data_IF_281243410852
#
_entry.id   IF_281243410852
#
_cell.length_a   1.000
_cell.length_b   1.000
_cell.length_c   1.000
_cell.angle_alpha   90.00
_cell.angle_beta   90.00
_cell.angle_gamma   90.00
#
_symmetry.space_group_name_H-M   'P 1'
#
loop_
_entity.id
_entity.type
_entity.pdbx_description
1 polymer ?
#
# COMPACT_ATOMS: atom_id res chain seq x y z
N UNK A 1 8.82 -5.25 -6.81
CA UNK A 1 8.81 -5.10 -5.75
C UNK A 1 7.59 -3.94 -4.86
N UNK A 2 7.11 -4.26 -3.73
CA UNK A 2 6.11 -3.47 -3.69
C UNK A 2 4.63 -4.21 -3.16
N UNK A 3 4.50 -5.29 -2.63
CA UNK A 3 3.70 -6.14 -2.71
C UNK A 3 2.18 -5.65 -2.31
N UNK A 4 2.59 -5.15 -0.99
CA UNK A 4 1.26 -4.56 0.06
C UNK A 4 1.57 -3.18 0.24
N UNK A 5 2.74 -2.51 -0.19
CA UNK A 5 2.94 -0.82 -0.18
C UNK A 5 3.97 -0.33 -1.33
N UNK A 6 3.52 0.89 -1.12
CA UNK A 6 4.28 1.36 -2.31
C UNK A 6 5.04 2.33 -2.60
N UNK A 7 6.37 1.78 -1.16
CA UNK A 7 7.08 3.43 -0.69
C UNK A 7 8.60 3.20 -1.55
N UNK A 8 8.65 1.85 -2.04
CA UNK A 8 10.16 1.80 -2.86
C UNK A 8 9.35 2.59 -3.92
N UNK A 9 8.34 2.39 -4.63
CA UNK A 9 8.04 2.79 -6.14
C UNK A 9 7.97 4.51 -5.74
N UNK A 10 7.56 4.80 -4.74
CA UNK A 10 7.07 6.21 -4.05
C UNK A 10 8.64 7.25 -4.59
N UNK A 11 9.68 6.75 -3.60
CA UNK A 11 10.36 7.03 -2.92
C UNK A 11 11.17 7.08 -4.49
N UNK A 12 11.75 5.95 -5.28
CA UNK A 12 11.90 5.76 -6.72
C UNK A 12 11.78 7.01 -7.64
N UNK A 13 10.29 6.92 -8.00
CA UNK A 13 9.87 8.00 -8.66
C UNK A 13 10.39 9.50 -8.00
N UNK A 14 9.96 10.25 -6.82
CA UNK A 14 10.79 10.97 -6.20
C UNK A 14 11.90 11.32 -6.59
N UNK A 15 13.19 10.63 -5.90
CA UNK A 15 14.36 10.62 -6.24
C UNK A 15 14.95 10.72 -7.62
N UNK A 16 14.06 9.69 -8.54
CA UNK A 16 14.07 9.84 -9.92
C UNK A 16 13.67 10.73 -10.85
N UNK A 17 13.07 11.76 -10.69
CA UNK A 17 11.98 12.84 -11.59
C UNK A 17 11.94 12.68 -12.81
N UNK A 18 12.34 11.99 -13.43
CA UNK A 18 12.04 11.68 -15.38
C UNK A 18 11.12 10.75 -14.81
N UNK A 19 10.01 10.24 -14.19
CA UNK A 19 8.98 9.38 -14.24
C UNK A 19 7.38 10.05 -14.18
N UNK A 20 6.95 9.80 -15.15
CA UNK A 20 5.75 10.52 -15.65
C UNK A 20 4.24 9.75 -15.32
N UNK A 21 4.41 8.73 -14.28
CA UNK A 21 3.62 7.62 -13.85
C UNK A 21 3.42 6.88 -12.76
N UNK A 22 3.43 7.37 -11.25
CA UNK A 22 3.53 6.01 -10.50
C UNK A 22 2.50 5.36 -10.00
N UNK A 23 2.40 4.20 -10.23
CA UNK A 23 1.38 3.33 -9.92
C UNK A 23 1.81 2.35 -8.43
N UNK A 24 0.94 2.89 -7.09
CA UNK A 24 1.37 1.94 -5.98
C UNK A 24 -0.45 1.01 -5.74
N UNK A 25 -0.36 0.44 -4.67
CA UNK A 25 -1.16 -0.56 -4.36
C UNK A 25 -2.24 0.16 -3.18
N UNK A 26 -1.62 1.87 -2.79
CA UNK A 26 -2.67 2.24 -1.85
C UNK A 26 -3.63 3.48 -2.94
N UNK A 27 -3.03 3.53 -3.81
CA UNK A 27 -3.85 4.55 -5.05
C UNK A 27 -4.33 3.74 -6.17
N UNK A 28 -5.92 3.35 -5.97
CA UNK A 28 -6.97 3.03 -7.39
C UNK A 28 -6.45 3.49 -8.66
N UNK A 29 -6.35 2.85 -9.75
CA UNK A 29 -6.65 3.44 -10.89
C UNK A 29 -7.70 2.84 -11.82
N UNK A 30 -8.19 3.17 -12.38
CA UNK A 30 -8.35 2.10 -13.76
C UNK A 30 -8.26 2.94 -15.36
N UNK A 31 -8.40 1.74 -16.12
CA UNK A 31 -7.66 1.96 -17.35
C UNK A 31 -8.51 2.02 -18.15
N UNK A 32 -9.61 2.34 -18.87
CA UNK A 32 -10.29 2.47 -20.05
C UNK A 32 -11.61 3.80 -19.36
N UNK A 33 -11.99 4.94 -20.19
CA UNK A 33 -12.57 5.94 -19.54
C UNK A 33 -12.15 7.41 -19.71
N UNK A 34 -12.69 8.39 -19.18
CA UNK A 34 -12.37 9.67 -18.86
C UNK A 34 -11.67 10.12 -17.79
N UNK A 35 -9.81 10.16 -18.29
CA UNK A 35 -9.41 10.40 -16.75
C UNK A 35 -9.01 9.22 -16.59
N UNK A 36 -9.02 7.98 -17.25
CA UNK A 36 -8.01 6.45 -16.86
C UNK A 36 -6.74 6.69 -17.42
N UNK A 37 -6.18 5.94 -17.20
CA UNK A 37 -4.55 6.04 -17.28
C UNK A 37 -4.16 5.55 -19.10
N UNK A 38 -4.95 4.97 -19.50
CA UNK A 38 -4.55 4.68 -21.18
C UNK A 38 -4.54 6.35 -21.90
N UNK A 39 -6.05 7.27 -21.65
CA UNK A 39 -6.16 8.34 -21.65
C UNK A 39 -4.99 9.42 -21.61
N UNK A 40 -4.34 9.22 -20.41
CA UNK A 40 -3.18 10.14 -19.86
C UNK A 40 -1.74 9.42 -20.41
N UNK A 41 -1.58 8.31 -20.82
CA UNK A 41 -0.94 7.86 -21.62
C UNK A 41 -0.48 8.36 -22.88
N UNK A 42 -1.81 8.20 -23.32
CA UNK A 42 -1.84 9.18 -25.30
C UNK A 42 -1.48 10.47 -25.17
N UNK A 43 -1.92 11.18 -24.07
CA UNK A 43 -1.76 13.07 -23.81
C UNK A 43 -0.40 12.61 -23.38
N UNK A 44 0.47 12.14 -22.68
CA UNK A 44 2.03 12.37 -22.30
C UNK A 44 2.59 12.13 -23.65
N UNK A 45 2.24 10.60 -24.30
CA UNK A 45 3.33 10.32 -25.47
C UNK A 45 3.25 11.35 -26.40
N UNK A 46 1.85 12.18 -26.90
CA UNK A 46 1.60 13.16 -27.94
C UNK A 46 2.57 14.45 -27.45
N UNK A 47 2.20 14.89 -26.22
CA UNK A 47 3.02 16.47 -25.57
C UNK A 47 4.67 15.87 -25.90
N UNK A 48 5.39 14.82 -24.94
CA UNK A 48 6.79 14.76 -24.70
C UNK A 48 7.33 13.56 -25.96
N UNK A 49 6.53 12.81 -26.47
CA UNK A 49 7.33 11.92 -27.41
C UNK A 49 7.74 10.59 -26.79
N UNK A 50 7.47 10.53 -25.13
CA UNK A 50 8.23 9.44 -24.26
C UNK A 50 7.31 9.28 -23.03
N UNK A 51 7.40 8.53 -22.38
CA UNK A 51 6.35 8.27 -20.85
C UNK A 51 7.21 7.08 -20.45
N UNK A 52 7.31 7.18 -18.99
CA UNK A 52 7.86 6.42 -18.07
C UNK A 52 7.32 6.17 -16.78
N UNK A 53 6.42 5.20 -16.51
CA UNK A 53 5.56 4.18 -15.91
C UNK A 53 6.36 3.68 -14.88
N UNK A 54 6.24 3.59 -13.44
CA UNK A 54 6.86 2.54 -12.51
C UNK A 54 5.59 2.35 -12.09
N UNK A 55 5.68 1.28 -11.49
CA UNK A 55 4.45 0.23 -11.00
C UNK A 55 5.30 -0.54 -9.96
N UNK A 56 4.38 -0.17 -8.88
CA UNK A 56 4.84 -1.63 -7.78
C UNK A 56 4.17 -2.53 -7.90
N UNK A 57 4.40 -4.00 -6.91
CA UNK A 57 3.72 -4.99 -7.87
C UNK A 57 2.54 -5.82 -7.57
N UNK A 58 2.25 -4.67 -5.81
CA UNK A 58 0.55 -5.03 -5.64
C UNK A 58 -0.60 -4.02 -6.26
N UNK A 59 0.12 -3.31 -7.19
CA UNK A 59 -0.85 -2.29 -7.54
C UNK A 59 -2.08 -2.95 -8.52
N UNK A 60 -2.74 -2.38 -8.74
CA UNK A 60 -3.71 -2.34 -9.68
C UNK A 60 -3.91 -4.24 -9.77
N UNK A 61 -3.79 -4.98 -8.38
CA UNK A 61 -4.34 -6.45 -8.42
C UNK A 61 -5.55 -6.86 -8.34
N UNK A 62 -6.71 -5.63 -8.07
CA UNK A 62 -8.10 -6.08 -7.96
C UNK A 62 -8.78 -6.21 -9.50
N UNK A 63 -7.91 -5.09 -10.38
CA UNK A 63 -8.32 -4.86 -11.48
C UNK A 63 -7.73 -6.25 -12.59
N UNK A 64 -7.14 -7.00 -12.22
CA UNK A 64 -6.72 -8.17 -12.33
C UNK A 64 -7.33 -9.57 -11.85
N UNK A 65 -7.96 -9.71 -10.69
CA UNK A 65 -8.09 -10.34 -10.18
C UNK A 65 -10.05 -10.58 -10.79
N UNK A 66 -10.31 -9.16 -11.42
CA UNK A 66 -11.97 -9.03 -12.04
C UNK A 66 -11.46 -10.13 -13.30
N UNK A 67 -10.10 -10.03 -14.15
CA UNK A 67 -10.48 -10.49 -15.52
C UNK A 67 -9.55 -12.05 -15.35
N UNK A 68 -9.13 -12.50 -14.19
CA UNK A 68 -8.48 -13.78 -14.24
C UNK A 68 -9.27 -14.96 -12.96
N UNK A 69 -9.80 -15.65 -13.02
CA UNK A 69 -10.76 -16.13 -12.27
C UNK A 69 -9.79 -17.34 -10.91
N UNK A 70 -8.71 -17.40 -10.98
CA UNK A 70 -8.08 -18.42 -10.10
C UNK A 70 -6.42 -17.70 -9.44
N UNK A 71 -6.36 -17.21 -8.11
CA UNK A 71 -5.36 -16.53 -7.41
C UNK A 71 -4.69 -18.30 -6.82
N UNK A 72 -3.56 -18.86 -7.00
CA UNK A 72 -2.95 -19.62 -6.77
C UNK A 72 -2.51 -19.36 -4.67
N UNK A 73 -2.06 -19.64 -3.95
CA UNK A 73 -1.29 -19.79 -2.67
C UNK A 73 0.00 -20.24 -2.89
N UNK A 74 1.18 -19.73 -2.43
CA UNK A 74 2.45 -19.96 -2.44
C UNK A 74 2.97 -20.90 -0.99
N UNK A 75 3.77 -21.96 -1.10
CA UNK A 75 3.53 -23.44 -0.05
C UNK A 75 3.92 -22.21 1.28
N UNK A 76 3.90 -21.08 1.38
CA UNK A 76 3.99 -20.28 2.84
C UNK A 76 2.22 -19.75 3.01
N UNK A 77 1.72 -20.33 2.18
CA UNK A 77 0.13 -19.50 2.87
C UNK A 77 -0.06 -18.40 1.95
N UNK A 78 0.75 -17.53 0.95
CA UNK A 78 0.59 -15.88 0.59
C UNK A 78 -0.17 -16.46 -0.55
N UNK A 79 -1.15 -15.38 -1.15
CA UNK A 79 -1.73 -15.47 -2.21
C UNK A 79 -1.11 -14.82 -3.31
N UNK A 80 -0.71 -15.52 -4.21
CA UNK A 80 0.18 -15.62 -5.55
C UNK A 80 0.00 -14.15 -6.27
N UNK A 81 0.34 -13.45 -6.44
CA UNK A 81 0.64 -11.74 -7.18
C UNK A 81 0.61 -12.65 -8.87
N UNK A 82 -0.95 -11.94 -9.47
CA UNK A 82 -0.06 -11.63 -10.76
C UNK A 82 0.68 -10.69 -11.52
N UNK A 83 1.34 -11.05 -12.25
CA UNK A 83 2.25 -10.09 -12.45
C UNK A 83 1.74 -9.04 -13.15
N UNK A 84 1.45 -7.97 -12.93
CA UNK A 84 1.13 -6.36 -13.14
C UNK A 84 1.60 -5.85 -14.18
N UNK A 85 2.93 -6.03 -14.50
CA UNK A 85 3.89 -5.15 -15.22
C UNK A 85 3.93 -6.11 -16.64
N UNK A 86 3.51 -7.25 -16.64
CA UNK A 86 3.41 -7.73 -17.76
C UNK A 86 2.10 -7.60 -18.23
N UNK A 87 0.98 -7.84 -17.39
CA UNK A 87 -0.30 -7.57 -17.92
C UNK A 87 -0.66 -6.18 -18.57
N UNK A 88 -0.25 -5.10 -17.65
CA UNK A 88 -0.35 -3.61 -18.46
C UNK A 88 0.24 -3.42 -19.73
N UNK A 89 1.54 -4.02 -19.46
CA UNK A 89 1.87 -3.84 -21.08
C UNK A 89 1.31 -4.71 -22.05
N UNK A 90 0.80 -5.65 -22.01
CA UNK A 90 -0.35 -6.64 -22.81
C UNK A 90 -1.36 -5.22 -23.29
N UNK A 91 -1.56 -5.15 -22.02
CA UNK A 91 -3.22 -4.03 -22.20
C UNK A 91 -2.80 -2.77 -22.83
N UNK A 92 -1.68 -2.01 -22.07
CA UNK A 92 -1.36 -1.00 -23.41
C UNK A 92 -1.27 -1.80 -24.71
N UNK A 93 -0.52 -2.11 -24.89
CA UNK A 93 -0.06 -2.92 -26.85
C UNK A 93 -1.25 -2.84 -27.24
N UNK A 94 -2.82 -3.79 -26.52
CA UNK A 94 -4.07 -3.84 -27.70
C UNK A 94 -4.59 -2.85 -27.37
N UNK A 95 -4.29 -1.92 -26.54
CA UNK A 95 -5.38 -0.23 -26.69
C UNK A 95 -4.62 0.55 -28.26
N UNK A 96 -2.95 0.42 -27.94
CA UNK A 96 -2.52 1.45 -28.95
C UNK A 96 -2.68 0.70 -30.10
N UNK A 97 -2.82 -0.85 -30.31
CA UNK A 97 -3.17 -1.41 -31.56
C UNK A 97 -5.07 -1.24 -32.18
N UNK A 98 -5.73 -1.33 -31.33
CA UNK A 98 -7.17 -0.62 -31.98
C UNK A 98 -6.74 0.84 -32.21
N UNK A 99 -6.15 1.60 -31.52
CA UNK A 99 -6.11 3.22 -31.85
C UNK A 99 -5.09 3.42 -33.62
N UNK A 100 -5.10 2.20 -33.85
CA UNK A 100 -4.04 2.26 -35.15
C UNK A 100 -2.34 2.82 -34.64
N UNK A 101 -2.16 3.18 -33.44
CA UNK A 101 -0.60 4.11 -33.22
C UNK A 101 0.36 2.83 -33.14
N UNK A 102 1.42 3.11 -33.38
CA UNK A 102 2.59 2.54 -33.34
C UNK A 102 3.48 2.70 -31.80
N UNK A 103 3.95 2.05 -31.62
CA UNK A 103 4.30 2.54 -29.91
C UNK A 103 5.61 1.06 -30.16
N UNK A 104 6.58 1.83 -29.22
CA UNK A 104 7.87 1.07 -28.71
C UNK A 104 7.45 0.86 -26.93
N UNK A 105 7.20 0.10 -26.79
CA UNK A 105 6.55 -0.34 -24.87
C UNK A 105 8.15 -1.55 -24.84
N UNK A 106 8.66 -0.94 -23.83
CA UNK A 106 9.76 -1.72 -23.19
C UNK A 106 9.29 -2.21 -21.66
N UNK A 107 9.01 -3.24 -21.39
CA UNK A 107 9.00 -3.86 -19.75
C UNK A 107 9.90 -3.97 -19.45
N UNK A 108 10.36 -3.73 -17.94
CA UNK A 108 11.89 -3.52 -17.12
C UNK A 108 11.48 -3.95 -15.66
N UNK A 109 11.64 -5.70 -15.46
CA UNK A 109 11.88 -5.70 -13.63
C UNK A 109 13.26 -5.85 -13.46
N UNK A 110 13.50 -5.13 -12.75
CA UNK A 110 14.60 -4.87 -11.48
C UNK A 110 14.87 -5.87 -10.35
N UNK A 111 13.64 -6.21 -9.94
CA UNK A 111 13.32 -7.22 -8.65
C UNK A 111 14.27 -8.07 -8.28
N UNK A 112 15.62 -9.04 -9.33
CA UNK A 112 16.67 -9.31 -8.49
C UNK A 112 17.71 -8.31 -8.36
N UNK A 113 17.83 -7.20 -9.27
CA UNK A 113 18.88 -6.74 -9.44
C UNK A 113 18.72 -5.87 -8.50
N UNK A 114 17.62 -5.24 -7.87
CA UNK A 114 17.35 -4.35 -6.65
C UNK A 114 17.36 -5.07 -5.56
N UNK A 115 17.46 -6.69 -5.18
CA UNK A 115 17.28 -7.66 -3.94
C UNK A 115 18.63 -8.43 -4.20
N UNK A 116 19.11 -8.42 -5.13
CA UNK A 116 20.64 -9.18 -5.10
C UNK A 116 21.90 -8.35 -5.19
N UNK A 117 21.78 -6.96 -4.95
CA UNK A 117 23.22 -6.27 -5.00
C UNK A 117 23.69 -6.09 -3.35
N UNK A 118 24.70 -5.99 -3.30
CA UNK A 118 25.17 -5.49 -2.31
C UNK A 118 25.02 -4.71 -1.31
N UNK A 119 24.44 -4.37 0.24
CA UNK A 119 24.23 -3.51 0.89
C UNK A 119 25.33 -1.89 0.49
N UNK A 120 24.24 -0.93 0.51
CA UNK A 120 25.25 0.46 0.69
C UNK A 120 25.95 0.64 1.96
N UNK A 121 26.68 1.70 1.75
CA UNK A 121 27.33 2.08 3.59
C UNK A 121 26.35 2.54 4.58
N UNK A 122 25.38 2.91 4.39
CA UNK A 122 24.51 3.36 5.17
C UNK A 122 23.37 2.06 5.81
N UNK A 123 23.03 1.25 5.13
CA UNK A 123 22.65 0.03 5.24
C UNK A 123 23.47 -0.98 5.94
N UNK A 124 24.58 -0.99 5.38
CA UNK A 124 25.30 -1.45 6.26
C UNK A 124 25.77 -0.84 8.00
N UNK A 125 25.53 0.39 8.32
CA UNK A 125 25.62 0.75 9.62
C UNK A 125 24.39 0.46 10.19
N UNK A 126 23.22 0.28 9.49
CA UNK A 126 21.90 0.33 9.78
C UNK A 126 22.17 -1.15 10.66
N UNK A 127 22.42 -2.05 9.79
CA UNK A 127 22.34 -3.78 10.05
C UNK A 127 22.99 -4.11 11.31
N UNK A 128 24.37 -3.20 11.06
CA UNK A 128 25.30 -3.84 12.35
C UNK A 128 24.85 -3.57 13.93
N UNK A 129 23.92 -1.84 13.71
CA UNK A 129 23.34 -1.02 15.02
C UNK A 129 22.33 -2.00 15.21
N UNK A 130 21.33 -2.71 14.65
CA UNK A 130 20.24 -3.19 14.45
C UNK A 130 20.33 -4.96 14.92
N UNK A 131 22.00 -5.74 14.43
CA UNK A 131 22.25 -6.51 15.24
C UNK A 131 22.81 -6.55 16.46
N UNK A 132 23.36 -5.58 17.03
CA UNK A 132 24.01 -5.50 18.01
C UNK A 132 23.25 -4.83 19.20
N UNK A 133 21.76 -4.60 18.65
CA UNK A 133 20.92 -3.88 19.93
C UNK A 133 20.17 -5.68 20.20
N UNK A 134 19.89 -6.02 18.54
CA UNK A 134 19.19 -7.65 19.32
C UNK A 134 19.94 -8.31 20.50
N UNK A 135 21.34 -8.33 20.06
CA UNK A 135 22.44 -9.07 20.87
C UNK A 135 22.19 -8.52 22.16
N UNK A 136 21.99 -7.02 22.24
CA UNK A 136 21.83 -6.77 23.88
C UNK A 136 20.46 -7.35 24.89
N UNK A 137 19.35 -6.69 23.95
CA UNK A 137 18.41 -7.06 24.29
C UNK A 137 18.35 -8.30 24.41
N UNK A 138 19.00 -9.70 23.58
CA UNK A 138 18.83 -10.71 24.17
C UNK A 138 19.50 -11.52 25.10
N UNK A 139 20.73 -10.84 25.96
CA UNK A 139 21.51 -11.09 26.48
C UNK A 139 20.81 -10.86 27.69
N UNK A 140 20.34 -9.52 27.87
CA UNK A 140 19.42 -8.89 28.87
C UNK A 140 18.59 -10.12 29.35
N UNK A 141 18.23 -11.08 28.68
CA UNK A 141 17.23 -11.90 28.84
C UNK A 141 15.75 -11.09 28.48
N UNK A 142 15.67 -10.59 27.25
CA UNK A 142 14.33 -10.20 26.99
C UNK A 142 14.24 -11.32 25.64
N UNK A 143 12.85 -11.79 25.27
CA UNK A 143 12.40 -12.13 24.61
C UNK A 143 11.21 -11.66 23.94
N UNK A 144 10.71 -12.64 22.36
CA UNK A 144 9.66 -12.02 21.67
C UNK A 144 9.82 -10.43 21.49
N UNK A 145 10.50 -10.21 20.97
CA UNK A 145 10.94 -8.62 20.41
C UNK A 145 11.70 -8.62 19.23
N UNK A 146 11.50 -7.36 18.39
CA UNK A 146 12.27 -7.18 17.28
C UNK A 146 13.11 -5.81 17.65
N UNK A 147 14.34 -5.42 16.86
CA UNK A 147 14.70 -4.16 17.31
C UNK A 147 13.83 -3.32 15.29
N UNK A 148 13.74 -1.35 16.05
CA UNK A 148 13.49 -0.76 14.92
C UNK A 148 13.66 0.50 15.57
N UNK A 149 13.93 0.81 14.25
CA UNK A 149 14.09 2.78 14.45
C UNK A 149 12.75 2.98 14.56
N UNK A 150 12.91 3.96 16.01
CA UNK A 150 11.23 4.98 16.06
C UNK A 150 12.13 6.05 16.18
N UNK A 151 11.44 7.52 15.46
CA UNK A 151 11.69 8.71 15.63
C UNK A 151 13.49 8.76 16.21
N UNK A 152 14.55 7.64 15.13
CA UNK A 152 16.03 7.93 15.57
C UNK A 152 16.31 7.35 16.30
N UNK A 153 15.55 6.89 17.23
CA UNK A 153 16.43 5.71 18.33
C UNK A 153 15.76 4.13 17.75
N UNK A 154 16.79 3.25 18.00
CA UNK A 154 16.60 1.82 18.32
C UNK A 154 16.09 1.50 19.48
N UNK A 155 14.76 0.81 19.29
CA UNK A 155 13.55 0.43 20.51
C UNK A 155 13.33 -1.07 19.73
N UNK A 156 13.34 -1.53 21.05
CA UNK A 156 12.67 -2.64 21.49
C UNK A 156 10.99 -2.83 20.76
N UNK A 157 10.74 -3.25 20.11
CA UNK A 157 9.07 -3.41 19.81
C UNK A 157 8.68 -5.07 19.90
N UNK A 158 8.01 -5.13 20.77
CA UNK A 158 7.25 -6.86 20.93
C UNK A 158 6.65 -7.20 19.37
N UNK A 159 6.60 -8.84 19.11
CA UNK A 159 5.75 -9.63 18.09
C UNK A 159 4.42 -8.96 18.04
N UNK A 160 3.49 -9.11 19.35
CA UNK A 160 2.14 -8.70 18.86
C UNK A 160 1.71 -7.48 18.51
N UNK A 161 2.79 -6.59 19.11
CA UNK A 161 2.82 -4.66 18.29
C UNK A 161 3.16 -5.02 17.02
N UNK A 162 3.85 -5.41 16.11
CA UNK A 162 4.36 -5.33 14.73
C UNK A 162 3.56 -6.01 14.05
N UNK A 163 2.92 -7.16 14.04
CA UNK A 163 1.83 -7.53 13.91
C UNK A 163 0.50 -6.99 13.31
N UNK A 164 0.26 -6.43 14.41
CA UNK A 164 -1.15 -5.69 14.42
C UNK A 164 -1.17 -4.71 13.15
N UNK A 165 0.05 -4.19 12.49
CA UNK A 165 -0.72 -2.55 11.88
C UNK A 165 0.82 -3.14 10.77
N UNK A 166 0.27 -3.00 9.39
CA UNK A 166 1.43 -2.75 7.82
C UNK A 166 1.32 -1.58 8.16
N UNK A 167 2.77 -0.60 7.69
CA UNK A 167 2.45 0.61 7.12
C UNK A 167 2.37 0.47 6.01
N UNK A 168 1.54 1.35 5.59
CA UNK A 168 1.70 2.43 4.51
C UNK A 168 1.66 3.53 3.80
N UNK A 169 1.45 3.88 2.23
CA UNK A 169 2.02 4.79 1.96
C UNK A 169 0.59 6.19 2.43
N UNK A 170 0.72 7.07 3.08
CA UNK A 170 -0.86 7.67 3.05
C UNK A 170 -0.55 9.02 1.81
N UNK A 171 -1.88 8.61 1.28
CA UNK A 171 -2.19 9.17 -0.19
C UNK A 171 -2.50 10.70 0.34
N UNK A 172 -2.66 10.97 1.36
CA UNK A 172 -2.89 12.64 2.08
C UNK A 172 -1.46 13.49 1.90
N UNK A 173 -0.67 12.77 2.39
CA UNK A 173 0.95 13.00 3.26
C UNK A 173 1.58 13.64 1.75
N UNK A 174 2.32 14.86 2.54
CA UNK A 174 3.22 15.90 1.48
C UNK A 174 4.16 15.08 0.83
N UNK A 175 4.34 14.21 1.03
CA UNK A 175 5.31 13.13 0.15
C UNK A 175 4.64 12.60 -1.00
N UNK A 176 3.47 11.83 -0.71
CA UNK A 176 2.55 11.80 -2.18
C UNK A 176 2.10 13.00 -3.10
N UNK A 177 2.16 14.14 -2.22
CA UNK A 177 1.68 15.32 -2.86
C UNK A 177 2.84 15.94 -3.88
N UNK A 178 3.69 16.16 -3.15
CA UNK A 178 5.44 16.46 -4.00
C UNK A 178 5.59 15.03 -5.01
N UNK A 179 5.02 14.04 -4.95
CA UNK A 179 5.13 12.86 -5.84
C UNK A 179 4.49 13.74 -7.26
N UNK A 180 3.07 13.54 -6.68
CA UNK A 180 2.26 13.92 -7.92
C UNK A 180 2.17 15.38 -8.56
N UNK A 181 3.15 16.62 -7.70
CA UNK A 181 3.55 18.05 -8.35
C UNK A 181 4.51 17.20 -9.04
N UNK A 182 5.35 16.31 -8.96
CA UNK A 182 7.11 16.28 -9.86
C UNK A 182 6.13 15.26 -11.07
N UNK A 183 5.48 14.61 -11.21
CA UNK A 183 5.36 14.21 -12.46
C UNK A 183 3.72 14.14 -12.51
N UNK A 184 3.45 15.39 -12.27
CA UNK A 184 2.04 16.26 -13.04
C UNK A 184 0.56 15.37 -13.14
N UNK A 185 1.15 14.29 -12.68
CA UNK A 185 0.15 12.49 -12.80
C UNK A 185 -1.23 13.19 -12.30
N UNK A 186 -2.23 12.96 -13.35
CA UNK A 186 -3.78 13.41 -12.26
C UNK A 186 -3.91 12.06 -11.37
N UNK A 187 -5.08 12.25 -10.31
CA UNK A 187 -5.74 11.12 -9.33
C UNK A 187 -6.12 10.16 -10.70
N UNK A 188 -5.90 8.98 -10.69
CA UNK A 188 -6.81 8.25 -11.47
C UNK A 188 -8.15 7.52 -10.86
N UNK A 189 -8.54 8.38 -9.66
CA UNK A 189 -10.25 7.98 -8.88
C UNK A 189 -11.11 8.20 -10.06
N UNK A 190 -11.80 6.98 -9.70
CA UNK A 190 -12.97 7.17 -10.41
C UNK A 190 -14.45 7.77 -9.73
N UNK A 191 -15.84 8.10 -9.97
CA UNK A 191 -16.66 8.32 -9.19
C UNK A 191 -16.97 7.38 -8.48
N UNK A 192 -17.09 5.98 -8.68
CA UNK A 192 -17.22 4.94 -7.39
C UNK A 192 -16.18 5.12 -6.05
N UNK A 193 -14.84 5.33 -6.74
CA UNK A 193 -13.74 5.06 -5.59
C UNK A 193 -13.77 6.57 -4.88
N UNK A 194 -14.39 7.69 -5.12
CA UNK A 194 -14.37 8.99 -4.25
C UNK A 194 -15.75 8.42 -3.38
N UNK A 195 -16.41 8.30 -3.81
CA UNK A 195 -17.95 7.76 -2.80
C UNK A 195 -17.63 6.47 -2.31
N UNK A 196 -16.98 5.46 -2.03
CA UNK A 196 -16.93 4.51 -1.20
C UNK A 196 -15.93 5.04 -0.20
N UNK A 197 -14.73 6.04 -0.48
CA UNK A 197 -13.74 6.53 0.34
C UNK A 197 -14.51 7.41 1.12
N UNK A 198 -15.59 8.22 0.52
CA UNK A 198 -16.19 8.98 2.10
C UNK A 198 -17.51 8.25 2.42
N UNK A 199 -17.62 6.78 2.23
CA UNK A 199 -18.39 5.73 2.97
C UNK A 199 -17.04 5.18 4.13
N UNK A 200 -15.88 4.74 3.55
CA UNK A 200 -14.76 4.71 4.74
C UNK A 200 -14.97 5.69 5.92
N UNK A 201 -14.59 6.83 5.08
CA UNK A 201 -14.17 7.88 5.89
C UNK A 201 -15.37 8.22 7.49
N UNK A 202 -16.34 8.17 6.62
CA UNK A 202 -18.28 8.43 7.70
C UNK A 202 -18.03 6.96 8.43
N UNK A 203 -17.37 5.39 8.26
CA UNK A 203 -17.34 4.33 8.87
C UNK A 203 -16.10 4.85 9.81
N UNK A 204 -15.04 4.98 9.61
CA UNK A 204 -14.11 5.54 10.75
C UNK A 204 -14.30 6.70 11.98
N UNK A 205 -15.33 7.68 11.24
CA UNK A 205 -15.43 8.75 11.56
C UNK A 205 -16.54 8.62 13.29
N UNK A 206 -17.29 7.70 13.07
CA UNK A 206 -18.08 6.64 13.67
C UNK A 206 -17.53 5.71 14.47
N UNK A 207 -16.66 4.70 14.29
CA UNK A 207 -16.15 4.41 15.19
C UNK A 207 -14.57 5.09 15.98
N UNK A 208 -14.40 6.23 15.73
CA UNK A 208 -13.79 7.19 17.29
C UNK A 208 -14.62 7.87 18.04
N UNK A 209 -16.26 8.28 17.49
CA UNK A 209 -17.23 8.85 18.21
C UNK A 209 -17.53 7.84 19.29
N UNK A 210 -17.15 6.51 19.03
CA UNK A 210 -17.88 5.34 20.41
C UNK A 210 -17.07 5.21 20.72
N UNK A 211 -17.05 6.27 22.14
CA UNK A 211 -16.51 5.79 23.70
C UNK A 211 -17.52 5.03 24.13
N UNK A 212 -16.77 3.74 25.01
CA UNK A 212 -18.21 2.90 26.04
C UNK A 212 -18.75 3.94 26.71
N UNK A 213 -20.41 3.52 26.73
CA UNK A 213 -21.18 3.87 27.47
C UNK A 213 -21.56 3.33 28.55
N UNK A 214 -20.81 3.20 29.58
CA UNK A 214 -21.39 2.50 31.07
C UNK A 214 -22.61 1.82 31.05
N UNK A 215 -22.00 0.33 31.49
CA UNK A 215 -23.56 -0.37 31.87
C UNK A 215 -23.78 0.59 33.00
N UNK A 216 -25.26 1.40 33.05
CA UNK A 216 -26.21 1.49 34.23
C UNK A 216 -26.21 0.17 34.66
N UNK A 217 -25.85 0.58 35.86
CA UNK A 217 -26.02 -0.82 36.68
C UNK A 217 -27.76 -0.28 37.59
N UNK A 218 -28.82 -1.25 36.79
CA UNK A 218 -29.84 -1.09 37.03
C UNK A 218 -30.28 -1.40 38.66
N UNK A 219 -30.03 -0.99 39.88
CA UNK A 219 -31.20 -0.33 40.99
C UNK A 219 -32.50 -1.72 41.12
N UNK A 220 -32.19 -2.70 41.36
CA UNK A 220 -33.40 -3.73 41.54
C UNK A 220 -33.64 -3.16 42.91
N UNK A 221 -34.64 -2.21 42.95
CA UNK A 221 -35.25 -1.81 44.71
C UNK A 221 -36.10 -3.28 45.04
N UNK A 222 -35.92 -3.25 45.71
CA UNK A 222 -36.84 -4.67 46.61
C UNK A 222 -38.17 -4.67 47.05
N UNK A 223 -39.14 -4.50 46.20
CA UNK A 223 -40.18 -4.99 47.36
C UNK A 223 -40.15 -6.30 47.70
N UNK A 224 -40.84 -5.92 49.20
CA UNK A 224 -40.94 -6.96 50.02
C UNK A 224 -42.60 -6.84 50.03
N UNK A 225 -42.91 -8.32 49.48
CA UNK A 225 -44.42 -8.88 49.72
C UNK A 225 -44.02 -9.94 50.68
N UNK A 226 -44.75 -9.72 52.05
CA UNK A 226 -44.65 -10.70 52.80
C UNK A 226 -46.49 -11.58 52.71
N UNK A 227 -46.40 -12.82 51.92
CA UNK A 227 -47.37 -13.66 52.01
C UNK A 227 -47.10 -15.01 53.00
N UNK A 228 -48.01 -14.43 54.68
CA UNK A 228 -47.54 -15.59 55.26
C UNK A 228 -48.97 -17.30 55.05
N UNK A 229 -48.76 -17.92 55.90
CA UNK A 229 -49.57 -18.81 56.61
C UNK A 229 -49.73 -19.83 55.24
N UNK A 230 -49.12 -21.14 55.05
CA UNK A 230 -49.60 -22.05 56.46
C UNK A 230 -48.45 -23.21 56.40
#
# INVERSE_FOLDING_TARGET
MGRYSGFIAHYATLASRDVDCCLIPESPFYLEGEGGLFKYIEKRLKENGHMVIVVAEGAGQKLIAENMKEMGQDASGNALLLDVGLWLSQKINEHFKKNKTTINLKYIDPTYMIRAIPSNASDNVYCTLLAHSVVHGAMAGYTGFTVGQVNGRHCYIPFYRITEKQNKVSITDRMWARLLSSTNQPSFLSKQDVDDAKVEDERTAKLLDGSPSNPKVEDKVASSNSNGVK
#
